data_IF_961265074723
#
_entry.id   IF_961265074723
#
_cell.length_a   1.000
_cell.length_b   1.000
_cell.length_c   1.000
_cell.angle_alpha   90.00
_cell.angle_beta   90.00
_cell.angle_gamma   90.00
#
_symmetry.space_group_name_H-M   'P 1'
#
loop_
_entity.id
_entity.type
_entity.pdbx_description
1 polymer ?
#
# COMPACT_ATOMS: atom_id res chain seq x y z
N UNK A 1 -22.37 -61.38 58.51
CA UNK A 1 -21.65 -59.77 58.63
C UNK A 1 -21.07 -59.57 57.95
N UNK A 2 -21.66 -58.60 56.79
CA UNK A 2 -20.37 -57.91 55.06
C UNK A 2 -20.82 -56.57 55.41
N UNK A 3 -19.42 -56.20 55.74
CA UNK A 3 -19.26 -54.42 55.78
C UNK A 3 -18.87 -54.24 54.05
N UNK A 4 -20.11 -53.45 53.60
CA UNK A 4 -19.51 -52.65 52.57
C UNK A 4 -19.31 -51.36 52.72
N UNK A 5 -17.74 -51.29 52.06
CA UNK A 5 -17.45 -49.83 52.44
C UNK A 5 -17.53 -49.60 51.14
N UNK A 6 -18.65 -48.01 51.27
CA UNK A 6 -18.71 -46.78 50.10
C UNK A 6 -17.38 -46.48 49.61
N UNK A 7 -16.67 -46.23 48.68
CA UNK A 7 -15.60 -45.47 48.01
C UNK A 7 -16.31 -44.22 47.40
N UNK A 8 -16.11 -42.97 48.00
CA UNK A 8 -16.75 -41.59 47.72
C UNK A 8 -15.52 -41.02 46.64
N UNK A 9 -15.68 -40.73 44.77
CA UNK A 9 -15.39 -40.52 44.35
C UNK A 9 -15.26 -38.82 43.90
N UNK A 10 -14.22 -38.25 44.69
CA UNK A 10 -14.34 -36.72 44.63
C UNK A 10 -13.92 -36.49 43.14
N UNK A 11 -14.63 -35.98 42.34
CA UNK A 11 -14.08 -35.70 40.95
C UNK A 11 -13.46 -33.77 41.49
N UNK A 12 -12.09 -33.90 41.21
CA UNK A 12 -11.71 -32.60 41.43
C UNK A 12 -11.56 -32.17 39.76
N UNK A 13 -12.64 -30.74 39.64
CA UNK A 13 -13.06 -30.36 38.38
C UNK A 13 -11.62 -29.24 38.04
N UNK A 14 -10.64 -29.25 37.63
CA UNK A 14 -9.69 -28.72 36.95
C UNK A 14 -10.42 -27.57 35.82
N UNK A 15 -10.93 -26.43 36.62
CA UNK A 15 -11.18 -25.17 35.28
C UNK A 15 -9.90 -24.86 34.87
N UNK A 16 -9.68 -25.06 33.90
CA UNK A 16 -8.54 -24.28 32.78
C UNK A 16 -9.33 -23.15 32.64
N UNK A 17 -8.22 -22.00 33.07
CA UNK A 17 -8.80 -20.59 32.55
C UNK A 17 -7.64 -20.60 31.66
N UNK A 18 -8.28 -20.52 30.38
CA UNK A 18 -7.46 -19.72 28.88
C UNK A 18 -7.74 -18.56 29.00
N UNK A 19 -6.44 -17.95 29.78
CA UNK A 19 -5.75 -16.54 29.35
C UNK A 19 -6.08 -16.11 27.87
N UNK A 20 -6.55 -15.39 27.61
CA UNK A 20 -6.52 -15.05 26.94
C UNK A 20 -4.62 -13.98 26.54
N UNK A 21 -3.93 -14.57 25.73
CA UNK A 21 -2.68 -13.89 25.89
C UNK A 21 -3.04 -12.74 25.00
N UNK A 22 -3.03 -11.73 25.50
CA UNK A 22 -3.25 -10.35 24.91
C UNK A 22 -1.88 -10.63 23.94
N UNK A 23 -2.24 -10.22 22.69
CA UNK A 23 -0.69 -10.23 21.74
C UNK A 23 -0.34 -9.08 22.32
N UNK A 24 0.95 -9.73 22.85
CA UNK A 24 2.04 -8.46 23.42
C UNK A 24 2.14 -7.39 22.08
N UNK A 25 1.89 -6.37 22.03
CA UNK A 25 1.69 -5.44 20.71
C UNK A 25 3.70 -5.24 20.60
N UNK A 26 3.91 -5.60 18.92
CA UNK A 26 5.17 -5.88 18.86
C UNK A 26 6.06 -4.05 18.96
N UNK A 27 7.03 -4.56 19.46
CA UNK A 27 7.42 -3.05 19.83
C UNK A 27 7.96 -2.45 18.90
N UNK A 28 7.43 -0.72 18.91
CA UNK A 28 7.95 -0.15 17.98
C UNK A 28 9.20 0.21 17.96
N UNK A 29 9.53 -0.19 16.83
CA UNK A 29 11.17 0.66 15.91
C UNK A 29 11.17 1.59 15.25
N UNK A 30 11.32 3.21 15.86
CA UNK A 30 11.26 4.21 14.74
C UNK A 30 13.01 3.94 14.21
N UNK A 31 14.52 3.55 14.98
CA UNK A 31 14.91 3.76 14.07
C UNK A 31 15.81 5.28 14.73
N UNK A 32 16.87 5.38 14.14
CA UNK A 32 17.93 6.28 14.77
C UNK A 32 17.48 7.77 14.27
N UNK A 33 16.89 7.57 12.94
CA UNK A 33 15.99 9.11 12.23
C UNK A 33 15.63 9.94 12.58
N UNK A 34 14.69 9.26 12.99
CA UNK A 34 13.69 10.64 14.18
C UNK A 34 14.26 11.56 15.14
N UNK A 35 15.08 11.05 16.18
CA UNK A 35 16.34 11.32 16.77
C UNK A 35 17.29 12.46 16.40
N UNK A 36 18.13 12.24 15.35
CA UNK A 36 18.62 12.70 14.04
C UNK A 36 18.36 13.88 14.42
N UNK A 37 16.85 13.79 13.23
CA UNK A 37 16.25 15.14 13.19
C UNK A 37 16.04 15.81 13.90
N UNK A 38 15.58 15.73 15.43
CA UNK A 38 15.21 16.01 16.53
C UNK A 38 16.88 17.15 16.64
N UNK A 39 17.72 16.70 17.08
CA UNK A 39 19.11 17.12 17.35
C UNK A 39 19.35 17.98 16.73
N UNK A 40 19.25 18.03 15.39
CA UNK A 40 19.70 19.10 13.92
C UNK A 40 18.31 20.33 14.35
N UNK A 41 17.02 20.41 15.01
CA UNK A 41 16.31 21.34 15.07
C UNK A 41 16.84 22.64 15.19
N UNK A 42 16.11 23.65 15.16
CA UNK A 42 16.54 24.71 16.57
C UNK A 42 15.92 24.62 17.83
N UNK A 43 16.59 25.43 18.62
CA UNK A 43 16.31 25.16 19.95
C UNK A 43 14.74 25.91 20.42
N UNK A 44 13.74 25.41 21.09
CA UNK A 44 12.90 25.68 21.31
C UNK A 44 11.45 25.14 21.36
N UNK A 45 10.83 24.88 22.14
CA UNK A 45 9.47 23.97 22.59
C UNK A 45 9.12 22.92 22.03
N UNK A 46 9.34 22.95 20.67
CA UNK A 46 9.12 22.26 19.55
C UNK A 46 10.08 20.72 19.52
N UNK A 47 10.66 21.12 19.71
CA UNK A 47 12.21 20.62 20.14
C UNK A 47 12.06 19.66 20.84
N UNK A 48 12.21 20.37 22.69
CA UNK A 48 11.57 19.93 23.67
C UNK A 48 11.00 19.10 23.61
N UNK A 49 9.31 19.42 23.48
CA UNK A 49 8.35 18.50 23.15
C UNK A 49 8.55 17.08 22.38
N UNK A 50 9.40 17.19 21.35
CA UNK A 50 9.77 16.48 20.29
C UNK A 50 10.82 15.43 20.83
N UNK A 51 11.97 15.77 21.70
CA UNK A 51 12.64 14.78 22.65
C UNK A 51 12.35 14.81 23.59
N UNK A 52 11.20 15.34 24.23
CA UNK A 52 10.87 14.52 25.43
C UNK A 52 9.94 13.05 25.40
N UNK A 53 9.62 12.58 23.93
CA UNK A 53 9.11 11.59 23.72
C UNK A 53 10.54 10.63 23.32
N UNK A 54 11.37 10.79 23.19
CA UNK A 54 12.67 9.87 22.83
C UNK A 54 12.45 8.39 23.52
N UNK A 55 12.17 8.87 24.59
CA UNK A 55 12.38 7.32 25.52
C UNK A 55 11.12 6.33 25.35
N UNK A 56 9.90 6.97 24.68
CA UNK A 56 8.96 6.00 24.25
C UNK A 56 7.70 6.35 25.75
N UNK A 57 6.95 5.33 25.82
CA UNK A 57 6.51 4.06 24.92
C UNK A 57 6.22 4.85 23.60
N UNK A 58 6.42 3.97 22.65
CA UNK A 58 5.93 4.33 21.07
C UNK A 58 4.79 3.53 21.17
N UNK A 59 3.27 3.89 20.19
CA UNK A 59 2.13 3.53 20.42
C UNK A 59 2.30 3.43 18.13
N UNK A 60 1.21 2.41 17.93
CA UNK A 60 1.03 2.58 16.72
C UNK A 60 -0.41 3.52 16.54
N UNK A 61 -0.54 4.41 15.73
CA UNK A 61 -1.61 5.36 15.40
C UNK A 61 -1.90 5.23 14.17
N UNK A 62 -3.92 5.64 14.06
CA UNK A 62 -4.11 5.48 12.76
C UNK A 62 -3.63 6.84 12.04
N UNK A 63 -3.03 7.76 12.87
CA UNK A 63 -2.66 9.29 11.65
C UNK A 63 -1.51 8.76 10.98
N UNK A 64 -0.54 7.89 11.16
CA UNK A 64 0.49 7.06 10.74
C UNK A 64 0.06 5.72 9.34
N UNK A 65 0.16 6.60 7.83
CA UNK A 65 -0.30 5.24 6.83
C UNK A 65 1.70 4.91 6.43
N UNK A 66 1.73 3.84 6.67
CA UNK A 66 2.50 3.20 5.56
C UNK A 66 2.63 2.87 3.79
N UNK A 67 2.60 4.18 3.70
CA UNK A 67 2.31 4.56 2.06
C UNK A 67 3.75 3.18 0.89
N UNK A 68 2.76 2.49 0.43
CA UNK A 68 3.77 1.21 -0.18
C UNK A 68 4.48 0.54 0.95
N UNK A 69 4.16 0.59 1.71
CA UNK A 69 5.24 -0.06 3.26
C UNK A 69 6.61 0.73 3.70
N UNK A 70 7.02 0.31 3.70
CA UNK A 70 8.93 1.12 4.24
C UNK A 70 9.41 1.14 3.13
N UNK A 71 8.99 2.18 1.97
CA UNK A 71 9.92 1.93 0.52
C UNK A 71 10.87 2.64 0.27
N UNK A 72 11.35 3.16 1.27
CA UNK A 72 12.68 4.19 1.33
C UNK A 72 13.92 3.09 1.39
N UNK A 73 13.49 1.74 2.28
CA UNK A 73 13.91 0.54 2.52
C UNK A 73 14.30 -0.57 2.34
N UNK A 74 12.86 -0.76 1.62
CA UNK A 74 12.31 -2.22 1.16
C UNK A 74 11.69 -1.69 -0.10
N UNK A 75 11.32 -3.15 -1.04
CA UNK A 75 10.75 -2.88 -2.13
C UNK A 75 9.48 -2.76 -2.12
N UNK A 76 8.85 -1.85 -2.78
CA UNK A 76 7.60 -1.26 -2.18
C UNK A 76 5.91 -2.65 -2.59
N UNK A 77 5.18 -2.34 -1.74
CA UNK A 77 4.39 -3.55 -1.84
C UNK A 77 4.76 -4.79 -1.40
N UNK A 78 5.48 -4.90 -0.79
CA UNK A 78 6.14 -6.06 -0.30
C UNK A 78 5.19 -6.84 1.00
N UNK A 79 5.66 -7.99 1.59
CA UNK A 79 5.41 -8.25 2.29
C UNK A 79 6.40 -8.00 3.21
N UNK A 80 7.81 -7.86 3.40
CA UNK A 80 8.97 -7.33 3.66
C UNK A 80 8.50 -6.02 4.28
N UNK A 81 8.16 -4.83 3.30
CA UNK A 81 8.09 -3.63 3.26
C UNK A 81 6.76 -3.17 4.23
N UNK A 82 5.46 -4.09 4.11
CA UNK A 82 4.67 -3.46 4.84
C UNK A 82 4.93 -4.21 6.55
N UNK A 83 5.86 -5.17 6.75
CA UNK A 83 6.02 -5.95 8.22
C UNK A 83 7.30 -4.32 8.79
N UNK A 84 8.15 -4.06 7.90
CA UNK A 84 9.02 -3.15 8.65
C UNK A 84 7.75 -1.98 8.66
N UNK A 85 6.92 -0.89 7.96
CA UNK A 85 5.96 -0.21 8.16
C UNK A 85 5.49 0.01 9.59
N UNK A 86 4.32 -1.78 9.85
CA UNK A 86 3.86 -1.85 11.09
C UNK A 86 4.93 -2.13 12.12
N UNK A 87 6.29 -2.25 12.25
CA UNK A 87 7.09 -2.43 13.29
C UNK A 87 7.77 -0.68 13.59
N UNK A 88 7.60 -0.18 12.59
CA UNK A 88 7.65 1.26 12.77
C UNK A 88 7.05 2.07 13.49
N UNK A 89 5.49 1.56 13.46
CA UNK A 89 4.38 2.31 14.49
C UNK A 89 3.51 2.55 12.81
N UNK A 90 3.59 2.19 11.82
CA UNK A 90 2.26 2.60 10.96
C UNK A 90 0.59 1.32 11.25
N UNK A 91 -0.46 2.23 11.93
CA UNK A 91 -1.58 1.66 12.27
C UNK A 91 -1.96 1.57 11.17
N UNK A 92 -2.27 2.34 9.68
CA UNK A 92 -3.02 1.73 8.37
C UNK A 92 -1.31 1.79 7.61
N UNK A 93 -2.01 0.25 6.68
CA UNK A 93 -0.86 0.13 5.66
C UNK A 93 -1.81 -0.07 4.44
N UNK A 94 -1.19 0.80 3.47
CA UNK A 94 -1.67 0.66 2.21
C UNK A 94 -1.04 -0.66 0.81
N UNK A 95 -1.98 -0.67 0.13
CA UNK A 95 -1.72 -1.73 -1.24
C UNK A 95 -2.56 -0.93 -2.49
N UNK A 96 -1.44 -0.46 -2.96
CA UNK A 96 -2.10 0.01 -4.47
C UNK A 96 -2.81 -0.90 -5.60
N UNK A 97 -3.88 -1.31 -5.70
CA UNK A 97 -4.29 -2.23 -6.33
C UNK A 97 -4.40 -2.36 -8.09
N UNK A 98 -3.88 -3.28 -8.43
CA UNK A 98 -4.21 -3.36 -9.81
C UNK A 98 -4.77 -4.96 -9.83
N UNK A 99 -4.97 -5.22 -11.21
CA UNK A 99 -5.31 -6.57 -11.98
C UNK A 99 -4.42 -7.37 -13.08
N UNK A 100 -4.52 -8.57 -12.66
CA UNK A 100 -3.69 -9.47 -13.71
C UNK A 100 -4.55 -10.20 -14.86
N UNK A 101 -4.35 -10.73 -16.17
CA UNK A 101 -4.85 -10.96 -17.43
C UNK A 101 -6.00 -11.96 -16.89
N UNK A 102 -5.54 -12.36 -15.67
CA UNK A 102 -6.76 -13.59 -15.17
C UNK A 102 -7.62 -12.40 -14.18
N UNK A 103 -7.93 -11.20 -14.28
CA UNK A 103 -8.32 -10.58 -13.61
C UNK A 103 -8.27 -10.57 -11.72
N UNK A 104 -7.33 -11.28 -11.26
CA UNK A 104 -6.91 -11.23 -9.68
C UNK A 104 -5.99 -9.97 -10.09
N UNK A 105 -6.57 -9.40 -8.56
CA UNK A 105 -6.25 -8.25 -7.58
C UNK A 105 -4.88 -8.73 -7.53
N UNK A 106 -3.86 -7.40 -7.37
CA UNK A 106 -2.23 -7.47 -7.06
C UNK A 106 -1.97 -6.07 -6.54
N UNK A 107 -0.94 -6.48 -5.64
CA UNK A 107 -0.29 -5.27 -4.74
C UNK A 107 1.01 -4.52 -5.38
N UNK A 108 0.50 -3.62 -6.53
CA UNK A 108 1.47 -2.53 -7.50
C UNK A 108 1.01 -1.38 -7.65
N UNK A 109 1.83 0.10 -7.72
CA UNK A 109 2.15 1.50 -7.61
C UNK A 109 0.80 1.65 -9.21
N UNK A 110 1.71 1.00 -10.50
CA UNK A 110 0.60 0.83 -11.21
C UNK A 110 0.78 -0.41 -11.92
N UNK A 111 -0.35 -0.43 -13.09
CA UNK A 111 -0.61 -1.87 -13.79
C UNK A 111 0.67 -2.17 -14.82
N UNK A 112 1.40 -1.07 -14.90
CA UNK A 112 2.73 -0.74 -15.99
C UNK A 112 4.00 -0.96 -15.41
N UNK A 113 3.95 -1.49 -14.09
CA UNK A 113 5.17 -0.56 -13.28
C UNK A 113 6.00 -1.90 -13.28
N UNK A 114 5.96 -3.35 -13.64
CA UNK A 114 6.56 -4.83 -13.42
C UNK A 114 8.18 -4.18 -14.04
N UNK A 115 8.85 -3.90 -14.68
CA UNK A 115 10.03 -3.29 -15.39
C UNK A 115 10.72 -2.68 -14.50
N UNK A 116 10.04 -2.05 -13.95
CA UNK A 116 10.84 -0.80 -12.75
C UNK A 116 10.68 -1.60 -11.23
N UNK A 117 9.77 -2.37 -10.95
CA UNK A 117 9.74 -2.64 -9.71
C UNK A 117 9.85 -4.00 -8.96
N UNK A 118 10.39 -4.59 -10.38
CA UNK A 118 9.95 -6.50 -10.09
C UNK A 118 11.36 -6.82 -11.48
N UNK A 119 11.85 -8.24 -11.09
CA UNK A 119 12.73 -8.39 -12.48
C UNK A 119 12.26 -9.25 -13.41
N UNK A 120 11.34 -8.45 -13.87
CA UNK A 120 10.35 -9.50 -15.02
C UNK A 120 11.34 -9.29 -16.35
N UNK A 121 12.20 -7.90 -15.94
CA UNK A 121 13.25 -7.86 -17.29
C UNK A 121 13.91 -9.10 -17.53
N UNK A 122 14.49 -9.90 -16.43
CA UNK A 122 15.53 -10.87 -16.25
C UNK A 122 14.83 -12.23 -16.34
N UNK A 123 13.45 -12.21 -16.21
CA UNK A 123 12.93 -13.67 -16.30
C UNK A 123 12.43 -13.89 -17.94
N UNK A 124 12.02 -15.42 -17.75
CA UNK A 124 11.06 -15.50 -19.26
C UNK A 124 10.31 -14.81 -19.25
N UNK A 125 9.60 -14.18 -18.05
CA UNK A 125 7.79 -12.93 -18.56
C UNK A 125 8.56 -12.08 -19.38
N UNK A 126 9.85 -11.62 -20.16
CA UNK A 126 10.32 -10.34 -20.04
C UNK A 126 9.30 -10.47 -21.35
N UNK A 127 9.29 -11.54 -22.00
CA UNK A 127 8.37 -11.63 -23.56
C UNK A 127 6.81 -11.51 -23.54
N UNK A 128 6.37 -10.88 -21.94
CA UNK A 128 5.26 -10.58 -22.04
C UNK A 128 4.78 -9.19 -21.85
N UNK A 129 6.20 -8.57 -22.16
CA UNK A 129 6.23 -6.61 -21.90
C UNK A 129 5.67 -6.38 -23.54
N UNK A 130 4.98 -5.24 -23.07
CA UNK A 130 4.15 -4.33 -23.93
C UNK A 130 5.60 -3.60 -24.98
N UNK A 131 6.33 -3.31 -24.12
CA UNK A 131 7.11 -2.66 -25.10
C UNK A 131 8.48 -3.43 -24.16
N UNK A 132 9.22 -4.55 -25.06
CA UNK A 132 10.94 -4.93 -24.95
C UNK A 132 11.45 -4.11 -24.46
N UNK A 133 12.27 -4.14 -23.44
CA UNK A 133 13.38 -3.45 -23.42
C UNK A 133 14.14 -3.12 -24.30
N UNK A 134 14.59 -1.80 -24.45
CA UNK A 134 15.13 -0.84 -25.38
C UNK A 134 16.44 -0.33 -24.95
N UNK A 135 17.93 -0.29 -24.97
CA UNK A 135 18.81 -0.10 -24.57
C UNK A 135 19.21 1.50 -25.05
N UNK A 136 19.66 2.33 -23.99
CA UNK A 136 19.76 3.60 -24.38
C UNK A 136 20.94 3.75 -25.80
N UNK A 137 20.44 4.61 -26.72
CA UNK A 137 20.88 5.03 -27.60
C UNK A 137 21.50 6.81 -28.06
N UNK A 138 22.40 7.14 -27.96
CA UNK A 138 22.54 8.51 -27.83
C UNK A 138 21.19 9.30 -27.17
N UNK A 139 20.76 10.18 -27.82
CA UNK A 139 19.60 10.75 -27.03
C UNK A 139 18.56 10.25 -26.59
N UNK A 140 18.14 8.78 -27.11
CA UNK A 140 16.80 8.11 -26.57
C UNK A 140 17.67 7.28 -25.71
N UNK A 141 16.53 7.49 -24.36
CA UNK A 141 16.51 7.30 -22.83
C UNK A 141 16.38 5.05 -23.34
N UNK A 142 16.92 4.47 -22.42
CA UNK A 142 16.52 2.91 -21.82
C UNK A 142 15.44 3.20 -21.56
N UNK A 143 14.22 2.12 -22.23
CA UNK A 143 12.87 2.04 -22.13
C UNK A 143 12.41 0.62 -21.81
N UNK A 144 11.30 0.66 -21.24
CA UNK A 144 10.63 -1.12 -21.35
C UNK A 144 9.00 -0.91 -20.46
N UNK A 145 8.41 -1.45 -20.79
CA UNK A 145 6.86 -1.49 -20.17
C UNK A 145 6.29 -2.92 -20.37
N UNK A 146 5.97 -3.06 -19.19
CA UNK A 146 5.63 -4.49 -18.48
C UNK A 146 4.76 -4.37 -17.70
N UNK A 147 3.17 -4.88 -17.96
CA UNK A 147 1.72 -5.03 -17.26
C UNK A 147 1.58 -6.06 -16.49
N UNK A 148 0.72 -5.67 -15.31
CA UNK A 148 0.17 -6.54 -14.64
C UNK A 148 -0.77 -7.34 -15.35
N UNK A 149 -1.18 -7.02 -16.52
CA UNK A 149 -2.53 -7.52 -17.75
C UNK A 149 -1.84 -8.15 -18.12
N UNK A 150 -0.65 -8.35 -18.76
CA UNK A 150 -0.40 -9.07 -19.53
C UNK A 150 0.19 -10.43 -18.96
N UNK A 151 -0.01 -10.51 -17.81
CA UNK A 151 0.43 -12.06 -16.98
C UNK A 151 -0.57 -12.61 -16.28
N UNK A 152 -0.73 -13.78 -16.13
CA UNK A 152 -1.89 -14.29 -15.10
C UNK A 152 -0.97 -14.45 -13.95
N UNK A 153 -1.78 -14.54 -12.69
CA UNK A 153 -1.57 -14.44 -11.06
C UNK A 153 -0.47 -15.54 -10.70
N UNK A 154 -0.60 -16.73 -11.52
CA UNK A 154 0.60 -17.31 -11.34
C UNK A 154 1.98 -17.36 -11.49
N UNK A 155 1.96 -16.83 -13.17
CA UNK A 155 2.89 -15.63 -13.81
C UNK A 155 3.50 -14.59 -12.53
N UNK A 156 2.63 -13.93 -12.33
CA UNK A 156 3.24 -12.88 -11.63
C UNK A 156 3.78 -13.07 -10.00
N UNK A 157 3.47 -14.19 -9.42
CA UNK A 157 4.05 -14.75 -7.99
C UNK A 157 5.20 -15.71 -8.63
N UNK A 158 5.84 -15.85 -9.75
CA UNK A 158 7.21 -16.07 -9.75
C UNK A 158 8.29 -15.13 -9.77
N UNK A 159 7.41 -14.01 -9.92
CA UNK A 159 8.58 -12.66 -9.85
C UNK A 159 9.45 -12.36 -8.56
N UNK A 160 9.97 -11.71 -8.66
CA UNK A 160 10.61 -10.78 -7.18
C UNK A 160 10.45 -9.46 -7.29
N UNK A 161 9.94 -8.48 -6.31
CA UNK A 161 10.44 -7.87 -6.05
C UNK A 161 11.36 -6.60 -6.01
N UNK A 162 11.85 -5.85 -6.31
CA UNK A 162 13.05 -4.68 -6.59
C UNK A 162 12.88 -3.81 -5.91
N UNK A 163 13.63 -2.71 -5.32
CA UNK A 163 13.76 -1.23 -5.05
C UNK A 163 13.40 -0.71 -6.58
N UNK A 164 12.17 -0.26 -6.40
CA UNK A 164 12.03 0.74 -7.92
C UNK A 164 12.89 1.40 -8.32
N UNK A 165 12.64 2.12 -9.27
CA UNK A 165 13.34 2.92 -10.61
C UNK A 165 14.14 1.74 -11.38
N UNK A 166 14.62 2.48 -12.35
CA UNK A 166 15.68 2.32 -13.84
C UNK A 166 16.28 2.63 -14.44
N UNK A 167 17.99 2.70 -14.36
CA UNK A 167 18.47 3.37 -15.34
C UNK A 167 17.86 4.04 -16.37
N UNK A 168 17.55 5.54 -16.74
CA UNK A 168 17.32 5.23 -18.51
C UNK A 168 18.72 5.58 -19.27
N UNK A 169 20.18 5.74 -19.24
CA UNK A 169 21.03 5.52 -19.48
C UNK A 169 21.91 4.32 -19.76
N UNK A 170 20.92 2.96 -19.31
CA UNK A 170 21.33 1.22 -19.26
C UNK A 170 21.63 1.03 -20.73
N UNK A 171 22.05 0.16 -21.26
CA UNK A 171 22.50 -0.39 -22.82
C UNK A 171 22.00 -1.96 -22.18
N UNK A 172 21.48 -2.19 -20.71
CA UNK A 172 21.70 -3.74 -20.94
C UNK A 172 20.92 -3.86 -20.05
N UNK A 173 19.63 -5.20 -19.94
CA UNK A 173 18.62 -5.24 -18.60
C UNK A 173 19.66 -5.00 -17.12
N UNK A 174 20.94 -5.93 -16.84
CA UNK A 174 20.84 -5.57 -15.55
C UNK A 174 21.21 -4.10 -15.22
N UNK A 175 21.93 -3.36 -16.13
CA UNK A 175 21.73 -2.17 -15.46
C UNK A 175 21.03 -1.07 -15.29
N UNK A 176 19.97 -1.66 -16.51
CA UNK A 176 18.79 -0.57 -16.25
C UNK A 176 17.66 -1.27 -15.05
N UNK A 177 18.07 -2.64 -14.39
CA UNK A 177 16.87 -2.88 -13.22
C UNK A 177 18.37 -2.46 -12.04
N UNK A 178 19.52 -1.66 -12.03
CA UNK A 178 19.80 -1.27 -11.00
C UNK A 178 20.00 0.43 -10.88
N UNK A 179 18.91 0.66 -11.57
CA UNK A 179 18.75 2.30 -11.63
C UNK A 179 17.83 3.02 -10.26
N UNK A 180 18.04 2.33 -8.70
CA UNK A 180 17.87 2.81 -7.53
C UNK A 180 18.62 3.90 -7.39
N UNK A 181 18.29 4.51 -7.00
CA UNK A 181 19.00 5.95 -6.06
C UNK A 181 20.05 5.53 -5.09
N UNK A 182 21.38 6.06 -4.98
CA UNK A 182 22.39 5.35 -4.51
C UNK A 182 22.76 5.83 -2.67
N UNK A 183 21.83 6.69 -2.09
CA UNK A 183 21.22 7.17 -0.86
C UNK A 183 19.81 6.13 -0.59
N UNK A 184 19.41 5.47 -1.05
CA UNK A 184 18.18 4.55 -1.09
C UNK A 184 19.74 2.94 -0.65
N UNK A 185 18.90 2.36 0.74
CA UNK A 185 19.49 0.85 0.91
C UNK A 185 18.70 0.21 0.21
N UNK A 186 19.34 -1.41 -0.32
CA UNK A 186 18.77 -2.78 -0.71
C UNK A 186 18.77 -3.14 0.37
N UNK A 187 19.86 -3.40 1.39
CA UNK A 187 20.72 -4.55 2.30
C UNK A 187 19.55 -5.05 3.05
N UNK A 188 18.48 -5.08 3.40
CA UNK A 188 17.38 -5.55 3.67
C UNK A 188 16.47 -6.28 3.01
N UNK A 189 16.66 -6.24 1.65
CA UNK A 189 15.67 -7.07 0.99
C UNK A 189 15.85 -7.18 -0.16
N UNK A 190 17.51 -7.21 -0.93
CA UNK A 190 17.84 -7.77 -1.65
C UNK A 190 17.60 -8.60 -2.52
N UNK A 191 17.05 -10.33 -1.92
CA UNK A 191 16.64 -11.46 -2.09
C UNK A 191 15.04 -11.63 -2.34
N UNK A 192 14.95 -10.49 -1.07
CA UNK A 192 13.14 -11.10 -0.51
C UNK A 192 11.85 -10.06 -0.67
N UNK A 193 12.41 -9.60 -2.07
CA UNK A 193 11.15 -8.96 -2.08
C UNK A 193 9.55 -9.72 -2.92
N UNK A 194 9.02 -10.34 -1.80
CA UNK A 194 7.57 -11.73 -1.64
C UNK A 194 6.51 -10.40 -2.25
N UNK A 195 6.08 -10.32 -3.37
CA UNK A 195 4.95 -9.80 -4.31
C UNK A 195 3.46 -10.71 -3.62
N UNK A 196 2.11 -9.50 -3.29
CA UNK A 196 1.36 -10.22 -2.86
C UNK A 196 0.22 -9.56 -3.47
N UNK A 197 -0.54 -10.82 -3.88
CA UNK A 197 -2.52 -10.36 -4.04
C UNK A 197 -2.78 -9.25 -2.67
N UNK A 198 -4.08 -8.53 -3.44
CA UNK A 198 -4.56 -7.92 -2.35
C UNK A 198 -5.14 -8.77 -1.12
N UNK A 199 -5.94 -9.55 -1.88
CA UNK A 199 -5.93 -10.80 -0.67
C UNK A 199 -5.21 -10.94 0.29
N UNK A 200 -4.01 -11.66 -0.01
CA UNK A 200 -2.97 -12.15 1.10
C UNK A 200 -2.64 -10.26 1.26
N UNK A 201 -2.77 -9.29 0.92
CA UNK A 201 -2.24 -8.17 1.56
C UNK A 201 -3.32 -7.62 2.94
N UNK A 202 -4.48 -7.72 2.36
CA UNK A 202 -5.71 -7.98 3.98
C UNK A 202 -5.19 -8.96 4.63
N UNK A 203 -5.00 -10.28 4.50
CA UNK A 203 -4.86 -11.36 5.66
C UNK A 203 -3.62 -10.94 6.19
N UNK A 204 -2.40 -10.22 5.69
CA UNK A 204 -1.09 -9.90 6.30
C UNK A 204 -0.84 -8.54 7.19
N UNK A 205 -2.31 -7.46 6.78
CA UNK A 205 -2.19 -6.10 7.72
C UNK A 205 -2.95 -6.59 9.07
N UNK A 206 -3.86 -7.50 8.56
CA UNK A 206 -5.08 -8.28 9.73
C UNK A 206 -4.12 -8.53 10.58
N UNK A 207 -3.30 -9.50 9.83
CA UNK A 207 -2.00 -10.23 11.21
C UNK A 207 -1.26 -9.19 12.12
N UNK A 208 -0.92 -7.95 11.70
CA UNK A 208 0.15 -6.90 11.77
C UNK A 208 -0.67 -6.37 12.89
N UNK A 209 -1.84 -6.02 13.19
CA UNK A 209 -3.06 -4.99 13.52
C UNK A 209 -3.03 -4.07 13.16
N UNK A 210 -3.09 -4.09 11.56
CA UNK A 210 -2.78 -2.57 11.24
C UNK A 210 -4.56 -2.12 10.46
N UNK A 211 -4.59 -1.37 9.71
CA UNK A 211 -5.99 -0.80 9.29
C UNK A 211 -5.59 -0.73 7.79
N UNK A 212 -6.36 -0.18 6.96
CA UNK A 212 -6.41 -0.40 5.13
C UNK A 212 -6.89 1.01 4.86
N UNK A 213 -5.93 1.36 3.83
CA UNK A 213 -6.32 1.96 2.65
C UNK A 213 -5.65 1.55 1.35
N UNK A 214 -6.65 0.83 0.85
CA UNK A 214 -6.24 0.69 -0.38
C UNK A 214 -6.42 1.85 -1.95
N UNK A 215 -5.94 2.01 -2.51
CA UNK A 215 -5.70 2.75 -3.87
C UNK A 215 -6.46 1.71 -4.94
N UNK A 216 -7.31 2.18 -5.43
CA UNK A 216 -7.79 1.48 -7.04
C UNK A 216 -7.22 2.35 -7.79
N UNK A 217 -5.66 1.70 -8.61
CA UNK A 217 -5.26 2.32 -9.48
C UNK A 217 -6.06 2.54 -11.24
N UNK A 218 -5.68 3.77 -11.62
CA UNK A 218 -6.27 3.42 -12.67
C UNK A 218 -5.42 2.93 -13.69
N UNK A 219 -6.24 2.00 -14.28
CA UNK A 219 -5.91 0.80 -15.30
C UNK A 219 -4.88 0.91 -16.78
N UNK A 220 -3.97 0.55 -17.09
CA UNK A 220 -3.16 0.71 -18.36
C UNK A 220 -3.89 0.51 -19.57
N UNK A 221 -4.79 -0.13 -19.52
CA UNK A 221 -5.46 -0.72 -20.50
C UNK A 221 -6.77 0.01 -21.17
N UNK A 222 -7.79 0.02 -22.19
CA UNK A 222 -8.98 0.32 -21.73
C UNK A 222 -9.99 -0.57 -21.55
N UNK A 223 -11.06 0.50 -20.46
CA UNK A 223 -12.27 -0.65 -19.83
C UNK A 223 -13.35 -0.75 -20.68
N UNK A 224 -14.00 -1.50 -20.88
CA UNK A 224 -13.44 -2.96 -19.96
C UNK A 224 -12.62 -4.01 -20.80
N UNK A 225 -11.84 -4.27 -19.50
CA UNK A 225 -10.92 -5.43 -20.29
C UNK A 225 -11.25 -6.79 -20.19
N UNK A 226 -11.54 -7.43 -21.53
CA UNK A 226 -12.06 -8.61 -21.30
C UNK A 226 -13.54 -8.98 -20.87
N UNK A 227 -14.27 -7.70 -20.67
CA UNK A 227 -15.80 -8.04 -20.17
C UNK A 227 -15.65 -7.29 -18.98
N UNK A 228 -14.23 -7.39 -18.32
CA UNK A 228 -14.39 -6.46 -16.46
C UNK A 228 -14.27 -5.16 -17.03
N UNK A 229 -15.44 -4.45 -16.16
CA UNK A 229 -15.66 -3.42 -16.05
C UNK A 229 -15.08 -2.76 -14.89
N UNK A 230 -14.64 -1.33 -15.30
CA UNK A 230 -14.31 -0.18 -14.20
C UNK A 230 -14.95 -0.55 -12.58
N UNK A 231 -16.57 -0.50 -12.82
CA UNK A 231 -17.29 -1.19 -11.55
C UNK A 231 -17.14 -2.31 -10.98
N UNK A 232 -16.85 -3.40 -11.88
CA UNK A 232 -16.63 -4.97 -11.88
C UNK A 232 -15.17 -4.74 -10.78
N UNK A 233 -14.34 -4.20 -11.28
CA UNK A 233 -12.78 -3.46 -11.27
C UNK A 233 -12.73 -3.31 -9.22
N UNK A 234 -13.55 -2.13 -9.32
CA UNK A 234 -14.22 -1.39 -8.06
C UNK A 234 -14.91 -2.42 -7.14
N UNK A 235 -15.88 -3.04 -7.14
CA UNK A 235 -16.41 -4.34 -6.71
C UNK A 235 -15.98 -4.54 -6.19
N UNK A 236 -14.95 -5.84 -6.64
CA UNK A 236 -13.99 -6.72 -6.70
C UNK A 236 -13.11 -6.27 -5.25
N UNK A 237 -12.79 -4.82 -5.32
CA UNK A 237 -11.69 -4.83 -3.99
C UNK A 237 -12.36 -4.99 -2.71
N UNK A 238 -13.68 -4.03 -3.04
CA UNK A 238 -14.09 -3.88 -1.91
C UNK A 238 -14.57 -5.61 -1.43
N UNK A 239 -15.09 -6.84 -2.38
CA UNK A 239 -16.00 -8.21 -2.29
C UNK A 239 -14.54 -8.68 -1.26
N UNK A 240 -13.06 -8.67 -1.55
CA UNK A 240 -12.06 -9.38 -0.81
C UNK A 240 -12.23 -8.79 0.09
N UNK A 241 -12.13 -7.49 0.79
CA UNK A 241 -12.12 -7.14 2.19
C UNK A 241 -13.33 -7.82 3.03
N UNK A 242 -14.89 -7.56 1.97
CA UNK A 242 -15.96 -8.71 2.81
C UNK A 242 -15.65 -9.72 3.20
N UNK A 243 -15.07 -10.49 2.01
CA UNK A 243 -14.80 -12.09 2.50
C UNK A 243 -13.54 -12.62 3.38
N UNK A 244 -12.72 -11.57 3.40
CA UNK A 244 -11.95 -11.77 4.79
C UNK A 244 -12.42 -11.13 6.36
N UNK A 245 -13.56 -10.57 5.82
CA UNK A 245 -14.80 -9.84 7.51
C UNK A 245 -14.13 -8.72 7.41
N UNK A 246 -13.56 -8.04 7.12
CA UNK A 246 -12.80 -6.78 7.66
C UNK A 246 -14.15 -5.37 7.67
N UNK A 247 -14.32 -4.68 8.92
CA UNK A 247 -15.06 -3.70 9.29
C UNK A 247 -14.85 -2.52 7.88
N UNK A 248 -15.99 -2.30 7.66
CA UNK A 248 -15.59 -0.95 6.65
C UNK A 248 -15.36 0.03 7.11
N UNK A 249 -15.22 -0.06 8.56
CA UNK A 249 -14.80 1.40 9.43
C UNK A 249 -13.32 1.12 9.66
N UNK A 250 -12.72 -0.11 9.74
CA UNK A 250 -11.28 -0.18 9.18
C UNK A 250 -10.84 0.27 7.74
N UNK A 251 -11.33 0.15 6.96
CA UNK A 251 -10.93 0.68 5.44
C UNK A 251 -11.08 2.24 4.60
N UNK A 252 -10.34 2.35 4.12
CA UNK A 252 -9.93 3.87 3.46
C UNK A 252 -10.19 3.61 1.96
N UNK A 253 -10.81 3.39 1.38
CA UNK A 253 -11.00 2.84 0.16
C UNK A 253 -10.38 4.29 -0.86
N UNK A 254 -8.99 4.49 -1.56
CA UNK A 254 -9.09 5.68 -2.48
C UNK A 254 -8.73 5.76 -3.80
N UNK A 255 -9.23 6.59 -4.90
CA UNK A 255 -9.10 5.86 -5.86
C UNK A 255 -8.83 7.98 -6.29
N UNK A 256 -7.59 8.13 -7.34
CA UNK A 256 -8.05 9.24 -8.35
C UNK A 256 -9.27 9.45 -9.42
N UNK A 257 -9.83 8.09 -9.63
CA UNK A 257 -10.89 8.41 -10.36
C UNK A 257 -12.24 8.72 -9.65
N UNK A 258 -12.11 9.85 -9.34
CA UNK A 258 -13.95 10.01 -8.94
C UNK A 258 -14.87 9.61 -9.23
N UNK A 259 -15.01 8.51 -10.20
CA UNK A 259 -16.36 7.44 -10.63
C UNK A 259 -16.21 6.56 -9.91
N UNK A 260 -15.04 6.12 -9.55
CA UNK A 260 -14.99 4.66 -7.93
C UNK A 260 -15.10 5.37 -7.35
N UNK A 261 -14.94 5.86 -6.22
CA UNK A 261 -15.53 7.08 -5.31
C UNK A 261 -17.19 7.06 -5.03
N UNK A 262 -17.53 7.60 -6.04
CA UNK A 262 -19.04 7.54 -6.45
C UNK A 262 -19.83 6.64 -6.64
N UNK A 263 -19.27 5.35 -6.95
CA UNK A 263 -19.69 4.00 -7.32
C UNK A 263 -19.61 3.50 -5.91
N UNK A 264 -18.36 3.50 -4.76
CA UNK A 264 -18.44 2.90 -3.72
C UNK A 264 -19.92 3.75 -2.83
N UNK A 265 -19.50 5.32 -2.39
CA UNK A 265 -21.12 5.89 -1.79
C UNK A 265 -21.75 5.36 -2.17
N UNK A 266 -22.40 4.77 -3.72
CA UNK A 266 -23.58 4.47 -4.11
C UNK A 266 -23.84 3.13 -4.53
N UNK A 267 -23.09 2.27 -3.86
CA UNK A 267 -23.53 0.48 -3.98
C UNK A 267 -22.71 0.07 -3.01
N UNK A 268 -22.29 0.41 -1.86
CA UNK A 268 -20.83 -0.19 -0.72
C UNK A 268 -21.00 1.00 0.01
N UNK A 269 -22.31 1.43 0.42
CA UNK A 269 -22.20 2.64 1.26
C UNK A 269 -21.53 2.42 2.95
N UNK A 270 -21.55 1.26 3.38
CA UNK A 270 -20.72 1.09 4.82
C UNK A 270 -19.38 1.50 4.19
N UNK A 271 -18.60 0.98 3.26
CA UNK A 271 -17.09 1.38 2.67
C UNK A 271 -17.06 2.73 2.06
N UNK A 272 -18.11 3.20 1.04
CA UNK A 272 -18.09 4.59 0.55
C UNK A 272 -18.25 5.58 1.58
N UNK A 273 -18.24 5.72 2.96
CA UNK A 273 -18.65 6.40 4.27
C UNK A 273 -17.58 6.88 3.85
N UNK A 274 -16.31 6.05 3.95
CA UNK A 274 -14.71 6.35 4.50
C UNK A 274 -14.33 6.71 2.93
N UNK A 275 -14.86 6.77 1.50
CA UNK A 275 -13.81 6.63 0.76
C UNK A 275 -13.28 7.88 0.89
N UNK A 276 -11.68 7.98 0.24
CA UNK A 276 -11.09 9.26 0.34
C UNK A 276 -11.19 9.50 -1.55
N UNK A 277 -11.53 10.53 -1.88
CA UNK A 277 -11.23 11.23 -3.18
C UNK A 277 -10.09 11.74 -3.29
N UNK A 278 -8.96 11.35 -4.20
CA UNK A 278 -7.19 11.11 -4.41
C UNK A 278 -7.25 12.36 -5.21
N UNK A 279 -6.88 13.91 -4.96
CA UNK A 279 -7.59 15.06 -5.47
C UNK A 279 -6.32 15.48 -6.69
N UNK A 280 -6.63 15.05 -7.96
CA UNK A 280 -5.55 14.52 -9.00
C UNK A 280 -5.88 16.02 -9.85
N UNK A 281 -6.59 16.73 -9.31
CA UNK A 281 -6.70 18.26 -9.90
C UNK A 281 -6.15 19.37 -10.51
N UNK A 282 -4.76 19.28 -9.87
CA UNK A 282 -3.33 20.22 -9.83
C UNK A 282 -3.02 19.80 -11.40
N UNK A 283 -3.27 18.76 -11.93
CA UNK A 283 -2.83 18.19 -13.43
C UNK A 283 -3.80 18.78 -14.15
N UNK A 284 -4.90 19.22 -14.37
CA UNK A 284 -5.60 19.86 -15.08
C UNK A 284 -5.13 21.29 -15.61
N UNK A 285 -4.83 21.77 -16.38
CA UNK A 285 -4.79 23.14 -17.41
C UNK A 285 -5.59 24.15 -16.75
N UNK A 286 -5.37 25.23 -15.64
CA UNK A 286 -5.43 26.09 -15.20
C UNK A 286 -5.80 25.77 -13.85
N UNK A 287 -6.06 24.86 -13.41
CA UNK A 287 -6.14 24.71 -11.65
C UNK A 287 -5.20 25.32 -10.83
N UNK A 288 -5.79 26.17 -10.22
CA UNK A 288 -4.99 27.33 -9.08
C UNK A 288 -5.15 26.60 -7.68
N UNK A 289 -4.30 26.08 -6.64
CA UNK A 289 -4.83 25.63 -5.79
C UNK A 289 -5.33 26.95 -4.47
N UNK A 290 -4.78 27.86 -4.95
CA UNK A 290 -4.91 29.40 -3.92
C UNK A 290 -6.39 30.50 -4.67
N UNK A 291 -6.85 29.78 -5.40
CA UNK A 291 -8.05 30.69 -6.39
C UNK A 291 -9.28 29.15 -6.56
N UNK A 292 -10.05 29.05 -5.49
CA UNK A 292 -11.40 28.00 -5.57
C UNK A 292 -12.22 27.84 -6.73
N UNK A 293 -12.33 29.62 -7.42
CA UNK A 293 -13.13 29.04 -8.49
C UNK A 293 -12.79 28.38 -9.57
N UNK A 294 -11.65 27.80 -9.76
CA UNK A 294 -10.46 26.79 -10.97
C UNK A 294 -11.02 25.65 -10.43
N UNK A 295 -11.52 25.34 -9.28
CA UNK A 295 -11.89 23.86 -8.62
C UNK A 295 -12.91 23.13 -9.69
N UNK A 296 -12.45 22.54 -10.30
CA UNK A 296 -13.55 21.29 -11.04
C UNK A 296 -13.94 20.12 -10.68
N UNK A 297 -14.03 19.28 -10.39
CA UNK A 297 -15.68 19.90 -9.25
C UNK A 297 -15.13 20.54 -8.43
N UNK A 298 -15.88 21.89 -7.84
CA UNK A 298 -16.04 22.45 -6.50
C UNK A 298 -15.95 21.72 -5.72
N UNK A 299 -15.39 22.09 -4.45
CA UNK A 299 -15.81 21.20 -2.85
C UNK A 299 -17.06 21.13 -2.15
N UNK A 300 -17.83 22.50 -2.68
CA UNK A 300 -19.25 22.40 -2.96
C UNK A 300 -20.29 20.64 -3.41
N UNK A 301 -19.64 20.81 -4.87
CA UNK A 301 -20.13 19.72 -5.71
C UNK A 301 -19.84 18.12 -5.20
N UNK A 302 -18.37 18.44 -4.55
CA UNK A 302 -17.38 17.35 -4.24
C UNK A 302 -18.76 16.54 -2.68
N UNK A 303 -18.67 17.68 -2.02
CA UNK A 303 -19.84 17.30 -0.69
C UNK A 303 -21.18 16.58 -0.99
N UNK A 304 -21.83 17.73 -1.90
CA UNK A 304 -23.37 17.11 -2.76
C UNK A 304 -23.17 15.81 -3.57
N UNK A 305 -22.05 15.23 -3.96
CA UNK A 305 -21.78 13.96 -4.16
C UNK A 305 -21.75 12.79 -3.10
N UNK A 306 -21.46 13.05 -1.64
CA UNK A 306 -21.14 12.43 -0.55
C UNK A 306 -19.96 12.27 -0.58
N UNK A 307 -18.73 12.69 -0.97
CA UNK A 307 -17.38 12.78 -0.89
C UNK A 307 -16.93 13.46 0.57
N UNK A 308 -16.46 12.33 1.30
CA UNK A 308 -16.21 13.42 3.00
C UNK A 308 -14.94 13.49 3.01
N UNK A 309 -14.04 12.58 2.09
CA UNK A 309 -12.45 12.65 2.37
C UNK A 309 -12.01 12.94 1.59
N UNK A 310 -10.75 14.13 0.89
CA UNK A 310 -10.32 14.14 0.14
C UNK A 310 -9.20 14.13 0.07
N UNK A 311 -8.00 13.97 -0.19
CA UNK A 311 -6.21 14.03 -0.41
C UNK A 311 -5.66 14.44 -1.25
N UNK A 312 -5.78 15.89 -1.39
CA UNK A 312 -4.76 16.58 -2.19
C UNK A 312 -3.32 16.50 -2.22
N UNK A 313 -2.42 16.26 -3.08
CA UNK A 313 -0.92 16.50 -3.06
C UNK A 313 -0.24 17.35 -1.84
N UNK A 314 0.77 17.12 -1.28
CA UNK A 314 1.72 18.09 -0.57
C UNK A 314 2.32 19.22 -1.62
N UNK A 315 2.08 20.30 -1.76
CA UNK A 315 2.71 21.09 -2.76
C UNK A 315 3.11 22.05 -1.68
N UNK A 316 4.85 22.28 -1.71
CA UNK A 316 5.40 22.73 -1.27
C UNK A 316 4.82 24.55 -2.28
N UNK A 317 4.50 25.39 -1.26
CA UNK A 317 4.43 26.47 -1.66
C UNK A 317 4.97 27.36 -2.20
N UNK A 318 6.53 27.47 -2.72
CA UNK A 318 7.95 27.76 -2.96
C UNK A 318 8.38 27.52 -4.28
N UNK A 319 8.32 26.13 -4.56
CA UNK A 319 9.26 25.67 -5.59
C UNK A 319 8.19 24.57 -6.57
N UNK A 320 7.02 24.32 -6.40
CA UNK A 320 6.21 23.50 -7.19
C UNK A 320 6.83 22.38 -7.53
N UNK A 321 7.46 21.86 -6.69
CA UNK A 321 8.25 20.53 -6.56
C UNK A 321 8.03 19.39 -5.89
N UNK A 322 7.83 18.51 -5.71
CA UNK A 322 7.59 17.18 -4.82
C UNK A 322 8.46 17.09 -4.37
#
# INVERSE_FOLDING_TARGET
MTLIRTLSLTALATTLATGAIAAEGASIQLGPRPAYLIDRMPEGPLKDKLASCAAGPFRTSDFSIGHRGAPLQFPEHTVESNRAAARMGAGILECDVTFTADKELVCRHAQNDLHTTTNILASDLAETCVTPFAPANGDDAAAAECRTSEITLAQFKTLTGKMDAADKSATTVEGYLNGTANWRTDLYSVEDGTLMTHAESIELFKSLGAKFTPELKSPSVEMPFDGFSQADYAQKMIDEYKAAGIPASDVWAQSFNLEDVKYWIENEPEFGAQAVYLDGRYNVDGFDYMNPETFAPSMQELADMGVKYIAPPFVDAGDNRW
#
